data_IF_121921045972
#
_entry.id   IF_121921045972
#
_cell.length_a   1.000
_cell.length_b   1.000
_cell.length_c   1.000
_cell.angle_alpha   90.00
_cell.angle_beta   90.00
_cell.angle_gamma   90.00
#
_symmetry.space_group_name_H-M   'P 1'
#
loop_
_entity.id
_entity.type
_entity.pdbx_description
1 polymer ?
#
# COMPACT_ATOMS: atom_id res chain seq x y z
N UNK A 1 -5.95 -19.77 47.85
CA UNK A 1 -6.84 -19.91 45.94
C UNK A 1 -6.45 -18.51 45.83
N UNK A 2 -5.79 -18.22 44.73
CA UNK A 2 -5.75 -16.59 44.53
C UNK A 2 -6.19 -16.91 43.13
N UNK A 3 -7.77 -16.03 42.55
CA UNK A 3 -8.41 -15.58 41.53
C UNK A 3 -7.49 -14.88 40.78
N UNK A 4 -7.14 -15.19 39.98
CA UNK A 4 -6.73 -13.99 38.82
C UNK A 4 -7.50 -14.14 38.02
N UNK A 5 -8.20 -12.88 37.85
CA UNK A 5 -9.09 -12.22 37.24
C UNK A 5 -8.50 -11.69 36.26
N UNK A 6 -7.96 -12.36 35.31
CA UNK A 6 -7.23 -12.32 33.87
C UNK A 6 -8.51 -12.24 33.05
N UNK A 7 -8.51 -11.46 32.59
CA UNK A 7 -9.24 -10.23 31.19
C UNK A 7 -9.53 -11.29 30.40
N UNK A 8 -10.32 -12.54 30.03
CA UNK A 8 -10.92 -12.78 28.80
C UNK A 8 -12.12 -11.83 28.26
N UNK A 9 -10.95 -10.62 27.80
CA UNK A 9 -10.59 -9.83 26.32
C UNK A 9 -10.66 -10.86 25.17
N UNK A 10 -11.21 -11.87 24.53
CA UNK A 10 -11.00 -12.73 23.51
C UNK A 10 -10.38 -11.61 22.26
N UNK A 11 -9.95 -10.81 22.54
CA UNK A 11 -9.05 -10.37 21.22
C UNK A 11 -8.00 -11.62 20.56
N UNK A 12 -8.90 -12.12 19.63
CA UNK A 12 -8.27 -13.04 19.10
C UNK A 12 -6.84 -13.10 18.16
N UNK A 13 -6.27 -13.40 19.32
CA UNK A 13 -4.51 -12.90 18.38
C UNK A 13 -4.52 -13.34 16.95
N UNK A 14 -4.81 -12.06 15.87
CA UNK A 14 -4.07 -12.47 14.39
C UNK A 14 -3.01 -13.89 14.58
N UNK A 15 -3.11 -14.39 14.16
CA UNK A 15 -2.20 -15.73 13.69
C UNK A 15 -0.61 -15.04 13.78
N UNK A 16 0.08 -15.19 14.91
CA UNK A 16 0.77 -14.47 14.75
C UNK A 16 2.78 -15.10 13.50
N UNK A 17 1.89 -16.21 13.45
CA UNK A 17 2.97 -16.75 12.28
C UNK A 17 2.73 -15.88 10.78
N UNK A 18 0.96 -15.98 10.79
CA UNK A 18 0.78 -15.10 9.24
C UNK A 18 0.66 -13.63 9.23
N UNK A 19 0.90 -12.98 10.37
CA UNK A 19 1.21 -11.57 10.21
C UNK A 19 2.49 -11.77 9.88
N UNK A 20 3.49 -11.96 10.51
CA UNK A 20 4.76 -12.54 10.66
C UNK A 20 5.31 -12.73 8.82
N UNK A 21 4.44 -13.23 8.25
CA UNK A 21 4.59 -13.67 7.03
C UNK A 21 3.99 -12.62 5.92
N UNK A 22 3.08 -12.16 6.15
CA UNK A 22 2.34 -10.67 5.33
C UNK A 22 3.27 -9.68 5.40
N UNK A 23 3.77 -9.54 6.71
CA UNK A 23 4.35 -8.28 6.77
C UNK A 23 5.95 -8.33 6.43
N UNK A 24 6.70 -9.39 5.57
CA UNK A 24 7.68 -9.93 5.17
C UNK A 24 7.16 -9.72 3.66
N UNK A 25 6.53 -10.11 3.19
CA UNK A 25 5.93 -10.08 1.90
C UNK A 25 5.74 -8.69 1.56
N UNK A 26 5.05 -7.79 2.80
CA UNK A 26 5.14 -6.71 2.02
C UNK A 26 6.09 -5.65 2.04
N UNK A 27 7.40 -5.90 2.93
CA UNK A 27 8.58 -5.45 3.11
C UNK A 27 9.33 -5.77 1.37
N UNK A 28 9.35 -6.81 1.02
CA UNK A 28 9.98 -7.12 -0.25
C UNK A 28 9.35 -6.14 -0.85
N UNK A 29 8.53 -6.08 -1.21
CA UNK A 29 7.23 -5.35 -2.29
C UNK A 29 7.57 -3.73 -2.24
N UNK A 30 7.79 -3.42 -1.01
CA UNK A 30 8.64 -1.86 -0.31
C UNK A 30 9.33 -1.79 -1.05
N UNK A 31 10.54 -2.45 -0.63
CA UNK A 31 11.93 -2.60 -1.16
C UNK A 31 12.41 -2.72 -2.46
N UNK A 32 11.56 -3.70 -3.71
CA UNK A 32 11.35 -3.63 -5.30
C UNK A 32 10.87 -2.29 -5.69
N UNK A 33 9.69 -1.93 -5.25
CA UNK A 33 8.78 -0.46 -5.45
C UNK A 33 10.48 0.62 -5.24
N UNK A 34 11.11 0.66 -4.49
CA UNK A 34 11.88 1.93 -4.26
C UNK A 34 13.67 1.74 -5.28
N UNK A 35 13.66 0.31 -5.54
CA UNK A 35 14.58 -0.11 -6.08
C UNK A 35 14.88 -0.16 -7.79
N UNK A 36 13.44 -0.91 -7.88
CA UNK A 36 12.97 -1.02 -9.69
C UNK A 36 11.80 -0.44 -9.90
N UNK A 37 12.17 0.85 -10.55
CA UNK A 37 11.18 1.83 -10.93
C UNK A 37 10.14 1.20 -11.94
N UNK A 38 10.48 -0.01 -12.66
CA UNK A 38 9.21 -0.27 -13.60
C UNK A 38 8.43 -1.33 -12.96
N UNK A 39 9.18 -2.07 -11.96
CA UNK A 39 8.09 -2.26 -11.02
C UNK A 39 6.84 -1.38 -9.89
N UNK A 40 7.65 -0.62 -9.82
CA UNK A 40 6.95 0.86 -9.00
C UNK A 40 5.97 1.09 -10.17
N UNK A 41 6.12 1.59 -11.35
CA UNK A 41 4.92 2.03 -12.28
C UNK A 41 3.85 0.68 -12.31
N UNK A 42 3.97 -0.02 -12.61
CA UNK A 42 3.08 -1.41 -12.20
C UNK A 42 2.35 -1.40 -11.20
N UNK A 43 3.24 -1.23 -10.08
CA UNK A 43 2.37 -1.55 -8.60
C UNK A 43 1.66 -0.13 -8.44
N UNK A 44 2.13 1.03 -8.93
CA UNK A 44 1.19 2.13 -9.04
C UNK A 44 -0.01 2.44 -9.46
N UNK A 45 0.40 1.56 -11.16
CA UNK A 45 -0.79 1.84 -11.76
C UNK A 45 -1.88 0.47 -11.33
N UNK A 46 -1.46 -0.49 -11.32
CA UNK A 46 -2.67 -1.62 -10.73
C UNK A 46 -2.08 -2.54 -9.94
N UNK A 47 -2.46 -1.59 -7.99
CA UNK A 47 -1.56 -2.75 -7.10
C UNK A 47 -2.33 -4.00 -6.83
N UNK A 48 -3.38 -4.56 -6.80
CA UNK A 48 -3.83 -5.75 -7.01
C UNK A 48 -2.95 -6.76 -7.68
N UNK A 49 -3.14 -7.02 -8.58
CA UNK A 49 -2.55 -8.01 -9.50
C UNK A 49 -0.88 -7.61 -8.83
N UNK A 50 -0.39 -6.94 -9.26
CA UNK A 50 0.98 -6.75 -8.62
C UNK A 50 1.60 -7.37 -7.48
N UNK A 51 0.79 -7.24 -6.31
CA UNK A 51 0.73 -7.18 -5.08
C UNK A 51 0.52 -8.97 -4.77
N UNK A 52 -0.38 -9.72 -5.62
CA UNK A 52 -0.80 -10.68 -5.38
C UNK A 52 0.61 -11.68 -5.67
N UNK A 53 1.10 -11.60 -7.40
CA UNK A 53 2.07 -12.11 -7.97
C UNK A 53 3.01 -12.48 -7.12
N UNK A 54 3.56 -11.20 -5.92
CA UNK A 54 4.26 -11.37 -4.96
C UNK A 54 3.98 -12.02 -4.29
N UNK A 55 2.61 -12.64 -3.80
CA UNK A 55 2.05 -14.07 -2.66
C UNK A 55 1.76 -13.03 -1.61
N UNK A 56 1.20 -11.78 -1.71
CA UNK A 56 0.19 -11.00 -0.96
C UNK A 56 -0.70 -10.72 -1.29
N UNK A 57 -2.10 -11.73 -0.39
CA UNK A 57 -3.20 -11.56 -0.92
C UNK A 57 -4.66 -10.97 0.13
N UNK A 58 -5.38 -10.71 0.16
CA UNK A 58 -6.34 -10.16 1.44
C UNK A 58 -7.33 -11.75 1.51
N UNK A 59 -7.75 -11.63 2.72
CA UNK A 59 -8.65 -12.58 3.00
C UNK A 59 -9.77 -12.48 2.24
N UNK A 60 -10.52 -13.26 2.18
CA UNK A 60 -11.64 -13.74 1.41
C UNK A 60 -12.79 -12.85 2.38
N UNK A 61 -13.11 -12.65 3.02
CA UNK A 61 -13.55 -10.91 3.74
C UNK A 61 -13.56 -9.82 4.05
N UNK A 62 -12.46 -9.63 3.09
CA UNK A 62 -11.78 -8.36 2.56
C UNK A 62 -12.29 -8.07 0.58
N UNK A 63 -12.87 -7.28 0.91
CA UNK A 63 -13.05 -6.47 -0.17
C UNK A 63 -12.61 -5.46 -0.98
N UNK A 64 -11.43 -5.10 -1.72
CA UNK A 64 -10.67 -4.64 -2.40
C UNK A 64 -11.56 -3.90 -3.81
N UNK A 65 -12.14 -2.52 -3.59
CA UNK A 65 -12.79 -1.80 -4.76
C UNK A 65 -11.58 -0.46 -5.43
N UNK A 66 -11.67 -0.08 -5.82
CA UNK A 66 -10.68 0.95 -6.90
C UNK A 66 -12.47 2.01 -7.11
N UNK A 67 -12.15 3.16 -6.49
CA UNK A 67 -12.53 4.18 -6.69
C UNK A 67 -12.62 5.03 -7.49
N UNK A 68 -13.36 5.27 -8.88
CA UNK A 68 -13.08 5.86 -10.02
C UNK A 68 -12.94 7.18 -10.09
N UNK A 69 -13.85 7.52 -8.86
CA UNK A 69 -13.78 9.23 -8.75
C UNK A 69 -12.84 9.87 -7.34
N UNK A 70 -12.76 9.05 -7.11
CA UNK A 70 -11.59 9.63 -5.71
C UNK A 70 -9.88 8.93 -6.12
N UNK A 71 -10.14 8.57 -7.31
CA UNK A 71 -8.84 7.21 -7.46
C UNK A 71 -7.83 6.73 -6.12
N UNK A 72 -8.63 6.30 -5.43
CA UNK A 72 -8.53 5.27 -4.41
C UNK A 72 -8.92 3.88 -3.92
N UNK A 73 -8.02 3.09 -3.57
CA UNK A 73 -8.57 2.01 -3.71
C UNK A 73 -9.39 1.63 -1.78
N UNK A 74 -10.17 1.37 -1.75
CA UNK A 74 -11.33 1.46 -0.64
C UNK A 74 -11.19 -0.13 -0.27
N UNK A 75 -11.38 -0.20 1.08
CA UNK A 75 -11.32 -1.85 1.22
C UNK A 75 -12.37 -1.75 2.29
N UNK A 76 -13.09 -2.45 1.81
CA UNK A 76 -14.72 -3.14 2.82
C UNK A 76 -14.72 -4.33 3.40
N UNK A 77 -15.18 -4.77 4.27
CA UNK A 77 -15.10 -6.05 4.74
C UNK A 77 -16.93 -6.70 4.66
N UNK A 78 -16.97 -7.82 4.00
CA UNK A 78 -18.07 -8.52 3.62
C UNK A 78 -17.99 -9.62 4.69
N UNK A 79 -19.49 -9.66 5.31
CA UNK A 79 -19.85 -10.48 6.54
C UNK A 79 -19.57 -10.01 7.69
N UNK A 80 -19.84 -11.25 8.41
CA UNK A 80 -18.75 -10.51 10.15
C UNK A 80 -17.91 -10.09 10.34
N UNK A 81 -17.33 -9.09 11.08
CA UNK A 81 -16.07 -8.39 11.40
C UNK A 81 -16.05 -8.91 12.75
N UNK A 82 -14.81 -9.62 13.13
CA UNK A 82 -14.10 -9.75 14.17
C UNK A 82 -12.73 -9.13 14.07
N UNK A 83 -12.34 -8.32 15.45
CA UNK A 83 -11.05 -7.85 15.30
C UNK A 83 -9.65 -7.82 14.54
N UNK A 84 -9.56 -9.32 13.80
CA UNK A 84 -8.68 -9.65 13.18
C UNK A 84 -8.93 -9.50 11.58
N UNK A 85 -10.41 -9.23 11.29
CA UNK A 85 -10.61 -8.96 10.05
C UNK A 85 -10.41 -7.57 9.95
N UNK A 86 -10.95 -6.86 11.06
CA UNK A 86 -10.78 -5.58 11.05
C UNK A 86 -9.62 -4.86 11.32
N UNK A 87 -8.62 -5.42 11.56
CA UNK A 87 -7.34 -5.21 11.60
C UNK A 87 -6.45 -4.96 10.35
N UNK A 88 -6.65 -6.17 9.90
CA UNK A 88 -6.33 -6.69 8.60
C UNK A 88 -6.38 -5.72 7.71
N UNK A 89 -8.15 -5.36 7.53
CA UNK A 89 -8.49 -4.26 6.65
C UNK A 89 -8.05 -2.77 6.92
N UNK A 90 -7.83 -2.37 7.78
CA UNK A 90 -6.89 -1.43 8.29
C UNK A 90 -5.57 -1.49 7.81
N UNK A 91 -4.78 -2.64 7.95
CA UNK A 91 -3.56 -2.95 6.96
C UNK A 91 -3.17 -2.87 5.27
N UNK A 92 -4.45 -2.65 4.98
CA UNK A 92 -4.61 -2.72 3.34
C UNK A 92 -4.79 -1.52 3.22
N UNK A 93 -5.77 -0.82 3.92
CA UNK A 93 -5.84 0.65 3.44
C UNK A 93 -4.25 1.04 3.71
N UNK A 94 -3.24 1.03 4.44
CA UNK A 94 -2.10 1.70 4.83
C UNK A 94 -1.42 1.41 3.78
N UNK A 95 -1.12 0.25 3.06
CA UNK A 95 -0.66 -0.37 2.19
C UNK A 95 -1.08 0.43 0.74
N UNK A 96 -2.40 0.41 0.68
CA UNK A 96 -2.97 0.78 -0.71
C UNK A 96 -2.91 2.63 -0.88
N UNK A 97 -2.45 3.03 0.44
CA UNK A 97 -2.51 4.46 0.89
C UNK A 97 -0.89 4.52 0.42
N UNK A 98 0.04 3.90 0.68
CA UNK A 98 1.42 3.91 0.68
C UNK A 98 1.94 3.88 -0.89
N UNK A 99 1.28 2.81 -1.48
CA UNK A 99 1.24 2.88 -2.93
C UNK A 99 0.79 3.85 -3.57
N UNK A 100 -0.39 4.68 -3.18
CA UNK A 100 -0.43 5.73 -4.07
C UNK A 100 0.83 6.81 -3.79
N UNK A 101 1.04 7.16 -2.56
CA UNK A 101 2.31 7.91 -2.67
C UNK A 101 3.38 7.93 -3.46
N UNK A 102 3.72 6.60 -3.45
CA UNK A 102 4.88 6.01 -4.87
C UNK A 102 4.74 6.90 -5.92
N UNK A 103 3.14 6.71 -6.06
CA UNK A 103 2.63 7.39 -7.85
C UNK A 103 3.01 8.92 -8.01
N UNK A 104 2.95 9.54 -6.42
CA UNK A 104 2.72 10.91 -6.29
C UNK A 104 4.69 11.50 -6.53
N UNK A 105 5.24 10.61 -5.77
CA UNK A 105 6.77 10.80 -5.69
C UNK A 105 7.37 10.30 -7.81
N UNK A 106 7.11 9.58 -7.61
CA UNK A 106 6.80 9.01 -9.73
C UNK A 106 6.65 10.49 -10.52
N UNK A 107 5.41 11.14 -10.06
CA UNK A 107 4.70 12.12 -10.70
C UNK A 107 5.90 13.44 -10.43
N UNK A 108 6.35 13.49 -9.26
CA UNK A 108 7.01 14.46 -8.99
C UNK A 108 8.45 14.28 -9.53
N UNK A 109 9.17 13.38 -9.50
CA UNK A 109 10.42 12.87 -10.04
C UNK A 109 10.18 13.24 -11.78
N UNK A 110 9.35 12.57 -12.35
CA UNK A 110 8.74 12.99 -13.62
C UNK A 110 8.87 14.69 -14.28
N UNK A 111 8.04 15.67 -13.02
CA UNK A 111 7.63 16.68 -13.01
C UNK A 111 9.09 17.80 -12.71
N UNK A 112 10.24 17.58 -12.52
CA UNK A 112 11.16 18.17 -12.34
C UNK A 112 12.31 18.34 -13.62
N UNK A 113 11.99 17.79 -14.36
CA UNK A 113 12.66 17.61 -15.58
C UNK A 113 11.77 18.81 -17.00
N UNK A 114 11.68 19.75 -16.42
CA UNK A 114 11.15 20.91 -17.09
C UNK A 114 11.84 22.31 -16.88
N UNK A 115 12.96 22.19 -17.13
CA UNK A 115 14.13 23.22 -16.56
C UNK A 115 15.30 23.20 -17.41
N UNK A 116 15.79 22.84 -17.74
CA UNK A 116 17.36 22.44 -18.69
C UNK A 116 16.88 23.39 -20.43
N UNK A 117 16.25 24.06 -20.77
CA UNK A 117 16.67 24.65 -21.78
C UNK A 117 17.75 24.94 -22.19
N UNK A 118 19.09 24.38 -22.81
CA UNK A 118 20.49 24.81 -23.01
C UNK A 118 19.88 25.36 -24.71
N UNK A 119 19.63 26.56 -24.54
CA UNK A 119 18.89 27.02 -25.64
C UNK A 119 19.79 29.03 -25.52
N UNK A 120 20.65 29.32 -25.64
CA UNK A 120 21.07 30.09 -25.65
C UNK A 120 20.77 31.05 -26.30
N UNK A 121 20.02 32.33 -26.55
CA UNK A 121 19.95 34.00 -26.90
C UNK A 121 20.14 34.89 -25.83
N UNK A 122 21.46 35.34 -25.14
CA UNK A 122 22.08 36.26 -24.65
C UNK A 122 21.19 37.08 -25.96
N UNK A 123 20.30 38.46 -25.31
CA UNK A 123 19.24 39.77 -25.54
C UNK A 123 20.01 40.51 -25.94
N UNK A 124 20.91 41.09 -26.82
CA UNK A 124 21.33 42.26 -26.80
C UNK A 124 20.11 43.31 -27.45
N UNK A 125 20.31 44.45 -26.03
CA UNK A 125 19.71 45.59 -26.58
C UNK A 125 20.74 46.11 -27.22
N UNK A 126 19.65 46.62 -28.05
CA UNK A 126 20.26 48.21 -29.09
C UNK A 126 19.13 49.40 -28.36
#
# INVERSE_FOLDING_TARGET
MTEILGATGSSSPINPIRKKELDSKWKNIVAKAVTDEDFKKKLVKDPMPVIEQEGLKPLDQLKIQFDEVTKIHKVGIVGEADDEITTEAKWWTIRLKMIKEFGVELNRQVGTVAGFEEGTRVREII
#
